data_IF_012378741039
#
_entry.id   IF_012378741039
#
_cell.length_a   1.000
_cell.length_b   1.000
_cell.length_c   1.000
_cell.angle_alpha   90.00
_cell.angle_beta   90.00
_cell.angle_gamma   90.00
#
_symmetry.space_group_name_H-M   'P 1'
#
loop_
_entity.id
_entity.type
_entity.pdbx_description
1 polymer ?
#
# COMPACT_ATOMS: atom_id res chain seq x y z
N UNK A 1 3.73 9.18 -16.44
CA UNK A 1 2.73 9.60 -15.38
C UNK A 1 1.30 9.01 -14.80
N UNK A 2 0.08 9.90 -15.90
CA UNK A 2 -0.92 9.42 -15.83
C UNK A 2 -1.00 7.70 -16.12
N UNK A 3 -0.89 7.81 -17.14
CA UNK A 3 -0.64 6.14 -17.50
C UNK A 3 -0.39 4.94 -16.44
N UNK A 4 0.40 5.59 -15.70
CA UNK A 4 1.81 4.71 -14.54
C UNK A 4 0.35 4.32 -13.18
N UNK A 5 -0.10 5.69 -13.34
CA UNK A 5 -1.16 5.74 -11.82
C UNK A 5 -2.30 5.13 -12.28
N UNK A 6 -3.14 5.03 -13.26
CA UNK A 6 -3.95 4.46 -13.83
C UNK A 6 -3.67 3.14 -13.79
N UNK A 7 -2.62 2.48 -14.44
CA UNK A 7 -2.36 1.09 -14.46
C UNK A 7 -2.13 0.35 -13.15
N UNK A 8 -1.35 1.26 -11.96
CA UNK A 8 -1.47 1.05 -11.04
C UNK A 8 -2.87 0.75 -10.37
N UNK A 9 -3.74 1.45 -10.35
CA UNK A 9 -4.96 1.70 -9.61
C UNK A 9 -5.61 0.61 -10.04
N UNK A 10 -5.63 0.14 -11.47
CA UNK A 10 -6.65 -1.10 -12.29
C UNK A 10 -6.29 -2.40 -11.25
N UNK A 11 -4.77 -2.73 -11.28
CA UNK A 11 -3.50 -3.60 -10.86
C UNK A 11 -4.36 -3.83 -9.00
N UNK A 12 -4.50 -2.83 -8.79
CA UNK A 12 -4.54 -2.55 -7.09
C UNK A 12 -6.22 -3.07 -7.04
N UNK A 13 -6.99 -2.41 -7.67
CA UNK A 13 -8.39 -3.17 -7.55
C UNK A 13 -8.77 -4.49 -8.17
N UNK A 14 -8.30 -4.94 -9.17
CA UNK A 14 -8.53 -6.56 -9.61
C UNK A 14 -7.77 -7.26 -8.02
N UNK A 15 -6.42 -6.86 -7.76
CA UNK A 15 -5.93 -7.49 -6.40
C UNK A 15 -6.58 -7.81 -5.36
N UNK A 16 -7.68 -6.61 -5.22
CA UNK A 16 -8.45 -6.31 -3.53
C UNK A 16 -9.99 -7.32 -4.11
N UNK A 17 -10.39 -7.02 -5.28
CA UNK A 17 -11.72 -7.73 -5.81
C UNK A 17 -11.34 -9.83 -5.68
N UNK A 18 -10.02 -9.53 -5.94
CA UNK A 18 -9.29 -11.31 -5.90
C UNK A 18 -9.53 -11.48 -4.52
N UNK A 19 -8.93 -10.98 -3.74
CA UNK A 19 -8.95 -11.54 -2.16
C UNK A 19 -9.89 -12.46 -1.67
N UNK A 20 -11.31 -12.28 -2.14
CA UNK A 20 -12.08 -12.89 -1.94
C UNK A 20 -12.38 -14.37 -2.36
N UNK A 21 -11.95 -14.70 -3.22
CA UNK A 21 -12.02 -15.62 -3.97
C UNK A 21 -10.76 -16.81 -4.03
N UNK A 22 -9.59 -15.87 -4.04
CA UNK A 22 -8.35 -16.60 -3.56
C UNK A 22 -8.17 -17.31 -1.92
N UNK A 23 -7.44 -18.44 -2.07
CA UNK A 23 -6.41 -18.37 -1.38
C UNK A 23 -6.06 -17.77 -0.35
N UNK A 24 -5.76 -17.99 1.11
CA UNK A 24 -4.99 -16.75 1.99
C UNK A 24 -3.35 -16.73 2.46
N UNK A 25 -3.04 -17.76 1.97
CA UNK A 25 -1.70 -18.15 1.72
C UNK A 25 -1.38 -18.84 0.40
N UNK A 26 -0.25 -18.03 0.14
CA UNK A 26 0.09 -18.17 -1.15
C UNK A 26 0.66 -19.62 -1.73
N UNK A 27 0.41 -20.18 -3.01
CA UNK A 27 1.34 -21.45 -3.14
C UNK A 27 2.48 -21.33 -3.37
N UNK A 28 2.80 -22.77 -3.20
CA UNK A 28 4.60 -23.01 -3.52
C UNK A 28 4.90 -22.83 -4.60
N UNK A 29 4.29 -22.75 -5.62
CA UNK A 29 4.71 -22.22 -7.27
C UNK A 29 4.96 -20.42 -7.37
N UNK A 30 3.56 -20.05 -6.70
CA UNK A 30 3.77 -18.52 -6.28
C UNK A 30 5.01 -17.98 -5.83
N UNK A 31 5.43 -18.44 -4.19
CA UNK A 31 6.63 -18.19 -3.47
C UNK A 31 7.86 -18.63 -4.87
N UNK A 32 7.96 -19.80 -5.52
CA UNK A 32 9.20 -19.68 -6.12
C UNK A 32 9.26 -19.22 -7.12
N UNK A 33 8.46 -18.51 -7.60
CA UNK A 33 8.55 -17.24 -8.67
C UNK A 33 9.27 -15.94 -8.21
N UNK A 34 9.16 -15.77 -6.97
CA UNK A 34 9.53 -14.48 -6.12
C UNK A 34 10.54 -14.09 -6.18
N UNK A 35 11.76 -15.40 -6.49
CA UNK A 35 12.88 -15.41 -6.79
C UNK A 35 13.21 -14.58 -7.91
N UNK A 36 12.45 -14.48 -8.89
CA UNK A 36 13.18 -12.72 -9.53
C UNK A 36 13.36 -12.11 -9.76
N UNK A 37 12.28 -11.30 -8.72
CA UNK A 37 12.94 -10.21 -8.07
C UNK A 37 14.47 -10.07 -7.68
N UNK A 38 15.17 -11.14 -7.26
CA UNK A 38 16.57 -11.15 -6.76
C UNK A 38 17.36 -11.61 -8.21
N UNK A 39 17.78 -10.54 -8.99
CA UNK A 39 18.80 -9.94 -10.25
C UNK A 39 19.76 -8.93 -9.50
N UNK A 40 20.85 -9.19 -10.07
CA UNK A 40 22.03 -7.94 -10.29
C UNK A 40 21.56 -6.62 -10.58
N UNK A 41 22.23 -5.99 -10.24
CA UNK A 41 21.66 -4.40 -10.27
C UNK A 41 21.98 -3.93 -11.48
N UNK A 42 21.10 -3.51 -12.09
CA UNK A 42 20.51 -3.30 -13.56
C UNK A 42 21.52 -2.24 -13.98
N UNK A 43 22.11 -2.31 -15.44
CA UNK A 43 22.94 -1.28 -15.87
C UNK A 43 22.02 0.02 -16.58
N UNK A 44 21.36 -0.53 -17.03
CA UNK A 44 20.35 -0.07 -18.09
C UNK A 44 18.70 0.30 -17.29
N UNK A 45 17.90 1.33 -17.95
CA UNK A 45 16.61 1.55 -17.31
C UNK A 45 16.05 0.35 -18.34
N UNK A 46 14.84 0.07 -17.41
CA UNK A 46 13.79 -0.68 -18.00
C UNK A 46 11.88 -0.10 -17.90
N UNK A 47 11.84 -0.64 -18.52
CA UNK A 47 9.98 0.14 -18.90
C UNK A 47 9.43 0.03 -17.41
N UNK A 48 8.90 1.61 -16.69
CA UNK A 48 8.42 1.39 -15.82
C UNK A 48 6.73 0.52 -15.78
N UNK A 49 6.30 0.15 -16.63
CA UNK A 49 4.85 -0.32 -17.07
C UNK A 49 5.13 -1.68 -16.74
N UNK A 50 6.83 -2.29 -17.29
CA UNK A 50 7.23 -3.55 -17.28
C UNK A 50 7.55 -3.64 -15.52
N UNK A 51 7.88 -3.05 -14.74
CA UNK A 51 8.20 -3.01 -13.27
C UNK A 51 6.69 -3.11 -12.36
N UNK A 52 5.99 -2.45 -13.00
CA UNK A 52 4.28 -2.91 -12.02
C UNK A 52 3.20 -3.49 -12.91
N UNK A 53 3.94 -4.34 -14.29
CA UNK A 53 3.64 -5.85 -14.31
C UNK A 53 4.22 -7.05 -13.40
N UNK A 54 5.69 -6.57 -14.27
CA UNK A 54 6.36 -7.53 -12.53
C UNK A 54 5.90 -7.54 -11.28
N UNK A 55 5.33 -6.39 -10.84
CA UNK A 55 5.18 -6.44 -9.39
C UNK A 55 3.55 -7.29 -9.01
N UNK A 56 2.72 -7.00 -10.22
CA UNK A 56 1.67 -7.72 -10.16
C UNK A 56 1.66 -9.00 -10.13
N UNK A 57 1.94 -9.25 -11.27
CA UNK A 57 2.06 -10.76 -12.03
C UNK A 57 3.26 -11.67 -11.09
N UNK A 58 4.15 -11.49 -10.22
CA UNK A 58 4.92 -11.99 -9.13
C UNK A 58 4.55 -11.76 -8.66
N UNK A 59 4.57 -10.40 -7.94
CA UNK A 59 4.31 -10.04 -6.38
C UNK A 59 2.68 -10.24 -6.25
N UNK A 60 1.99 -10.27 -6.15
CA UNK A 60 0.29 -10.00 -6.25
C UNK A 60 -0.23 -11.55 -5.72
N UNK A 61 0.15 -12.72 -6.81
CA UNK A 61 0.28 -14.08 -6.01
C UNK A 61 1.05 -14.58 -4.88
N UNK A 62 2.18 -14.07 -4.79
CA UNK A 62 2.88 -14.34 -3.98
C UNK A 62 2.95 -13.71 -2.69
N UNK A 63 2.09 -12.53 -2.07
CA UNK A 63 1.37 -11.94 -1.12
C UNK A 63 0.70 -12.80 -0.38
N UNK A 64 0.46 -12.94 1.14
CA UNK A 64 -0.36 -13.11 2.34
C UNK A 64 -1.60 -12.23 1.58
N UNK A 65 -2.80 -12.75 1.80
CA UNK A 65 -4.30 -12.16 1.52
C UNK A 65 -4.46 -11.48 2.83
N UNK A 66 -3.57 -11.14 3.26
CA UNK A 66 -4.12 -10.11 4.60
C UNK A 66 -5.07 -9.04 5.11
N UNK A 67 -5.63 -8.25 3.93
CA UNK A 67 -6.84 -7.16 3.55
C UNK A 67 -7.89 -8.12 2.82
N UNK A 68 -7.60 -9.77 3.26
CA UNK A 68 -8.65 -10.82 3.08
C UNK A 68 -9.53 -10.75 3.85
N UNK A 69 -11.32 -11.00 3.98
CA UNK A 69 -11.95 -11.24 5.21
C UNK A 69 -11.38 -13.02 5.89
N UNK A 70 -10.18 -13.59 5.11
CA UNK A 70 -10.18 -14.92 5.91
C UNK A 70 -8.85 -14.86 6.69
N UNK A 71 -8.29 -13.82 6.73
CA UNK A 71 -7.00 -13.58 7.46
C UNK A 71 -7.18 -13.38 8.61
N UNK A 72 -6.60 -14.70 9.46
CA UNK A 72 -6.45 -14.51 11.33
C UNK A 72 -5.31 -15.06 12.17
N UNK A 73 -4.17 -14.76 11.23
CA UNK A 73 -2.93 -14.45 11.85
C UNK A 73 -2.43 -13.46 12.74
N UNK A 74 -1.71 -13.62 13.50
CA UNK A 74 -1.01 -12.75 14.01
C UNK A 74 -2.06 -11.39 14.92
N UNK A 75 -1.44 -10.37 15.10
CA UNK A 75 -1.85 -9.25 15.13
C UNK A 75 -1.67 -8.05 14.00
N UNK A 76 -2.32 -8.11 13.02
CA UNK A 76 -1.83 -8.03 11.53
C UNK A 76 -3.91 -7.24 11.22
N UNK A 77 -3.84 -6.27 11.36
CA UNK A 77 -5.10 -5.61 10.99
C UNK A 77 -5.06 -5.67 9.48
N UNK A 78 -6.50 -5.64 8.97
CA UNK A 78 -6.77 -4.98 7.48
C UNK A 78 -7.08 -3.18 7.42
N UNK A 79 -6.64 -3.06 6.10
CA UNK A 79 -7.14 -1.43 6.01
C UNK A 79 -8.27 -0.91 5.36
N UNK A 80 -8.89 0.14 6.04
CA UNK A 80 -10.18 0.27 5.48
C UNK A 80 -9.87 1.43 4.08
N UNK A 81 -10.87 1.38 3.08
CA UNK A 81 -10.79 1.43 1.68
C UNK A 81 -10.22 2.59 1.45
N UNK A 82 -11.06 3.38 2.50
CA UNK A 82 -10.67 5.10 2.00
C UNK A 82 -9.45 5.33 3.17
N UNK A 83 -8.72 4.75 3.91
CA UNK A 83 -7.07 4.87 4.04
C UNK A 83 -6.42 4.17 3.15
N UNK A 84 -6.27 3.43 2.64
CA UNK A 84 -5.67 2.92 1.29
C UNK A 84 -5.81 4.10 -0.20
N UNK A 85 -7.24 4.72 -0.03
CA UNK A 85 -7.03 5.92 -1.40
C UNK A 85 -6.25 6.81 -0.61
N UNK A 86 -6.72 7.36 0.44
CA UNK A 86 -6.18 8.72 0.94
C UNK A 86 -4.62 8.35 1.09
N UNK A 87 -3.74 6.92 1.44
CA UNK A 87 -2.49 7.17 1.55
C UNK A 87 -1.77 7.38 -0.39
N UNK A 88 -2.62 6.90 -1.59
CA UNK A 88 -2.36 7.03 -2.86
C UNK A 88 -2.19 8.64 -2.87
N UNK A 89 -2.77 9.77 -1.94
CA UNK A 89 -2.72 11.37 -2.28
C UNK A 89 -1.79 11.34 -1.19
N UNK A 90 -1.44 10.79 -0.01
CA UNK A 90 -0.39 11.55 0.73
C UNK A 90 0.80 11.05 -0.28
N UNK A 91 0.81 9.83 -0.93
CA UNK A 91 1.97 9.72 -1.62
C UNK A 91 2.42 10.43 -2.62
N UNK A 92 1.33 10.71 -3.35
CA UNK A 92 1.63 12.06 -4.07
C UNK A 92 1.42 13.61 -4.12
N UNK A 93 1.57 13.75 -3.39
CA UNK A 93 2.19 14.90 -2.72
C UNK A 93 3.33 15.13 -2.14
N UNK A 94 4.03 13.93 -1.50
CA UNK A 94 5.74 13.86 -2.06
C UNK A 94 6.26 15.00 -0.41
N UNK A 95 5.35 15.11 0.65
CA UNK A 95 5.34 16.47 1.34
C UNK A 95 6.20 15.74 3.04
N UNK A 96 7.97 16.29 3.35
CA UNK A 96 8.87 15.89 4.61
C UNK A 96 7.94 16.65 5.53
N UNK A 97 6.74 16.03 6.47
CA UNK A 97 5.98 16.96 7.36
C UNK A 97 6.95 17.63 8.46
N UNK A 98 7.87 17.88 8.42
CA UNK A 98 9.25 18.16 9.70
C UNK A 98 8.53 19.01 10.12
N UNK A 99 7.91 20.55 9.24
CA UNK A 99 8.09 21.43 9.66
C UNK A 99 7.47 21.98 8.96
N UNK A 100 5.98 23.05 9.56
CA UNK A 100 4.58 23.65 9.14
C UNK A 100 4.94 24.32 7.89
N UNK A 101 5.99 24.98 8.26
CA UNK A 101 6.44 26.14 6.74
C UNK A 101 6.47 25.77 5.60
N UNK A 102 7.28 24.45 5.72
CA UNK A 102 7.32 23.72 4.31
C UNK A 102 5.87 22.70 3.67
N UNK A 103 5.18 22.44 4.84
CA UNK A 103 3.96 21.15 4.45
C UNK A 103 3.09 21.62 5.39
N UNK A 104 2.36 22.61 5.06
CA UNK A 104 1.24 22.99 6.02
C UNK A 104 -0.08 22.26 5.64
N UNK A 105 -0.31 21.36 5.10
CA UNK A 105 -1.60 20.93 4.68
C UNK A 105 -0.96 19.23 5.90
N UNK A 106 -0.45 18.58 5.52
CA UNK A 106 0.00 17.39 6.20
C UNK A 106 0.09 17.44 7.60
N UNK A 107 1.11 18.91 8.07
CA UNK A 107 0.88 18.82 9.42
C UNK A 107 -0.21 19.67 9.91
N UNK A 108 -0.65 19.99 9.73
CA UNK A 108 -2.20 20.76 10.04
C UNK A 108 -3.55 19.07 10.34
N UNK A 109 -3.26 18.76 8.97
CA UNK A 109 -3.96 16.91 9.13
C UNK A 109 -3.68 16.19 10.31
N UNK A 110 -2.68 16.34 10.45
CA UNK A 110 -1.51 15.49 11.47
C UNK A 110 -2.43 16.08 12.59
N UNK A 111 -1.94 17.34 13.32
CA UNK A 111 -2.60 17.85 14.28
C UNK A 111 -4.00 18.09 14.21
N UNK A 112 -4.70 17.37 13.81
CA UNK A 112 -6.44 17.47 13.48
C UNK A 112 -6.36 16.28 13.94
N UNK A 113 -6.03 15.20 13.64
CA UNK A 113 -6.03 13.41 13.82
C UNK A 113 -5.70 13.12 15.04
N UNK A 114 -4.55 14.14 15.76
CA UNK A 114 -3.59 14.03 17.36
C UNK A 114 -4.57 14.38 18.00
N UNK A 115 -5.89 15.55 17.97
CA UNK A 115 -6.79 15.88 18.86
C UNK A 115 -7.83 15.03 18.45
N UNK A 116 -8.42 14.59 17.17
CA UNK A 116 -9.34 13.68 17.53
C UNK A 116 -8.88 12.15 18.27
N UNK A 117 -7.71 11.92 18.14
CA UNK A 117 -7.34 10.74 18.91
C UNK A 117 -7.29 10.90 20.87
N UNK A 118 -7.00 12.41 20.99
CA UNK A 118 -7.50 12.54 22.43
C UNK A 118 -8.70 12.27 23.11
N UNK A 119 -9.39 13.00 22.11
CA UNK A 119 -11.14 13.22 21.97
C UNK A 119 -11.64 11.47 21.83
N UNK A 120 -11.22 10.69 21.23
CA UNK A 120 -11.67 9.52 20.95
C UNK A 120 -11.20 8.42 22.20
N UNK A 121 -10.01 8.53 22.44
CA UNK A 121 -9.80 7.63 23.85
C UNK A 121 -10.12 8.68 25.15
N UNK A 122 -10.82 9.35 25.06
CA UNK A 122 -10.71 10.34 26.33
C UNK A 122 -9.72 10.71 26.95
N UNK A 123 -8.78 10.90 26.67
CA UNK A 123 -7.15 11.23 27.09
C UNK A 123 -7.02 12.99 27.83
N UNK A 124 -6.58 13.11 28.57
CA UNK A 124 -6.53 14.41 28.75
C UNK A 124 -5.72 15.68 27.59
N UNK A 125 -6.53 16.80 27.11
CA UNK A 125 -5.96 17.57 26.35
C UNK A 125 -4.59 18.06 26.86
N UNK A 126 -3.52 18.07 26.62
CA UNK A 126 -1.91 18.16 27.03
C UNK A 126 -2.18 17.50 28.90
#
# INVERSE_FOLDING_TARGET
>A
MRELLESTAERAIRYLEGLRSRNVAPGEDAIDEIARFDESMPEETKDSELILQMLDEIGSPASMATAGPRFYGFVIGGSLPVALAANWLATAWDQNSALYQVTPATALIEQVALRWLLDLLTLPPE
#
